data_IF_836208716324
#
_entry.id   IF_836208716324
#
_cell.length_a   1.000
_cell.length_b   1.000
_cell.length_c   1.000
_cell.angle_alpha   90.00
_cell.angle_beta   90.00
_cell.angle_gamma   90.00
#
_symmetry.space_group_name_H-M   'P 1'
#
loop_
_entity.id
_entity.type
_entity.pdbx_description
1 polymer ?
#
# COMPACT_ATOMS: atom_id res chain seq x y z
N UNK A 1 -27.77 -48.83 3.47
CA UNK A 1 -26.61 -48.47 3.10
C UNK A 1 -27.29 -46.80 2.30
N UNK A 2 -26.98 -45.53 2.60
CA UNK A 2 -27.26 -44.46 2.20
C UNK A 2 -26.33 -43.65 1.46
N UNK A 3 -26.59 -44.23 -0.07
CA UNK A 3 -25.61 -43.82 -0.63
C UNK A 3 -24.99 -41.93 -0.55
N UNK A 4 -23.85 -40.98 -0.24
CA UNK A 4 -23.09 -40.24 -0.21
C UNK A 4 -23.16 -39.82 -1.39
N UNK A 5 -24.70 -38.95 -1.63
CA UNK A 5 -24.09 -38.52 -3.18
C UNK A 5 -22.90 -37.35 -2.85
N UNK A 6 -22.18 -37.29 -3.71
CA UNK A 6 -20.96 -36.63 -3.55
C UNK A 6 -21.41 -35.25 -4.62
N UNK A 7 -20.99 -34.08 -3.82
CA UNK A 7 -20.80 -32.48 -5.17
C UNK A 7 -20.54 -32.54 -6.03
N UNK A 8 -21.34 -32.23 -7.52
CA UNK A 8 -20.49 -31.77 -8.60
C UNK A 8 -19.16 -30.51 -8.59
N UNK A 9 -18.06 -30.40 -9.10
CA UNK A 9 -17.10 -29.25 -9.23
C UNK A 9 -17.82 -28.08 -8.77
N UNK A 10 -19.03 -27.25 -10.02
CA UNK A 10 -19.52 -26.14 -9.15
C UNK A 10 -20.06 -25.95 -7.71
N UNK A 11 -20.33 -26.95 -7.43
CA UNK A 11 -21.41 -27.25 -5.64
C UNK A 11 -19.92 -27.07 -4.71
N UNK A 12 -18.39 -27.34 -5.48
CA UNK A 12 -17.47 -27.21 -4.20
C UNK A 12 -16.92 -26.17 -4.47
N UNK A 13 -16.93 -25.18 -5.96
CA UNK A 13 -16.37 -23.65 -6.12
C UNK A 13 -17.44 -22.95 -5.04
N UNK A 14 -18.62 -23.09 -5.26
CA UNK A 14 -19.36 -22.66 -4.65
C UNK A 14 -19.70 -22.74 -2.98
N UNK A 15 -18.84 -23.83 -2.42
CA UNK A 15 -18.55 -24.05 -1.35
C UNK A 15 -17.57 -22.39 -0.72
N UNK A 16 -16.16 -22.15 -1.43
CA UNK A 16 -15.10 -21.93 -1.35
C UNK A 16 -15.06 -20.43 -1.91
N UNK A 17 -16.46 -19.79 -2.71
CA UNK A 17 -16.59 -18.65 -3.21
C UNK A 17 -16.10 -17.25 -2.39
N UNK A 18 -16.23 -17.39 -0.92
CA UNK A 18 -16.10 -16.19 -0.15
C UNK A 18 -14.42 -16.47 0.49
N UNK A 19 -13.47 -17.26 0.02
CA UNK A 19 -12.47 -17.45 0.43
C UNK A 19 -12.13 -16.59 -0.96
N UNK A 20 -11.90 -16.70 -2.50
CA UNK A 20 -11.74 -16.19 -3.36
C UNK A 20 -11.30 -14.68 -3.10
N UNK A 21 -10.29 -14.21 -3.97
CA UNK A 21 -9.62 -12.88 -3.84
C UNK A 21 -8.46 -12.25 -2.81
N UNK A 22 -8.42 -11.15 -2.69
CA UNK A 22 -7.49 -10.39 -2.14
C UNK A 22 -7.60 -10.60 -0.67
N UNK A 23 -6.52 -10.86 -0.01
CA UNK A 23 -6.64 -10.85 1.65
C UNK A 23 -5.47 -10.18 2.24
N UNK A 24 -5.54 -9.31 3.35
CA UNK A 24 -4.53 -9.32 4.15
C UNK A 24 -4.82 -9.99 5.65
N UNK A 25 -3.62 -10.61 5.92
CA UNK A 25 -3.46 -11.24 7.26
C UNK A 25 -3.36 -10.41 8.43
N UNK A 26 -3.80 -11.10 9.65
CA UNK A 26 -4.08 -10.31 10.66
C UNK A 26 -2.66 -11.14 11.41
N UNK A 27 -1.62 -10.21 11.48
CA UNK A 27 -0.11 -9.82 12.21
C UNK A 27 0.28 -9.13 12.88
N UNK A 28 -0.40 -8.91 13.74
CA UNK A 28 -0.27 -7.77 14.23
C UNK A 28 0.22 -6.55 13.56
N UNK A 29 1.31 -5.60 13.64
CA UNK A 29 1.67 -4.62 12.71
C UNK A 29 2.22 -4.91 11.40
N UNK A 30 2.19 -6.37 11.08
CA UNK A 30 3.30 -6.55 9.95
C UNK A 30 2.46 -6.94 8.69
N UNK A 31 1.15 -7.12 9.07
CA UNK A 31 0.56 -7.65 7.89
C UNK A 31 0.77 -8.73 6.77
N UNK A 32 0.36 -8.38 5.45
CA UNK A 32 0.89 -9.34 4.09
C UNK A 32 -0.12 -9.54 3.19
N UNK A 33 0.62 -10.07 1.93
CA UNK A 33 -0.70 -10.26 1.10
C UNK A 33 -0.73 -11.70 0.87
N UNK A 34 -2.31 -11.81 0.70
CA UNK A 34 -2.09 -13.32 0.21
C UNK A 34 -3.35 -12.96 -0.89
N UNK A 35 -3.50 -13.82 -2.34
CA UNK A 35 -4.69 -14.05 -3.84
C UNK A 35 -5.00 -15.11 -3.37
N UNK A 36 -5.94 -15.32 -3.33
CA UNK A 36 -6.78 -17.03 -3.02
C UNK A 36 -7.27 -17.07 -4.63
N UNK A 37 -6.78 -18.01 -5.66
CA UNK A 37 -7.40 -18.16 -6.73
C UNK A 37 -7.47 -19.48 -6.91
N UNK A 38 -8.25 -20.07 -8.43
CA UNK A 38 -8.52 -21.31 -8.80
C UNK A 38 -7.61 -21.49 -9.44
N UNK A 39 -7.38 -22.58 -9.44
CA UNK A 39 -5.95 -23.45 -10.58
C UNK A 39 -5.89 -24.58 -10.98
N UNK A 40 -7.00 -24.73 -12.31
CA UNK A 40 -7.74 -26.00 -12.55
C UNK A 40 -8.36 -26.82 -11.77
N UNK A 41 -8.00 -28.08 -10.61
CA UNK A 41 -8.73 -28.55 -9.66
C UNK A 41 -8.26 -28.01 -8.58
N UNK A 42 -7.56 -26.98 -8.34
CA UNK A 42 -7.13 -26.30 -6.99
C UNK A 42 -7.58 -25.28 -6.40
N UNK A 43 -7.83 -24.88 -5.26
CA UNK A 43 -8.05 -23.58 -5.00
C UNK A 43 -6.49 -23.25 -4.21
N UNK A 44 -5.62 -21.94 -4.19
CA UNK A 44 -4.48 -21.95 -4.06
C UNK A 44 -4.52 -20.79 -3.21
N UNK A 45 -4.07 -20.60 -2.16
CA UNK A 45 -3.55 -19.44 -1.12
C UNK A 45 -1.84 -18.87 -1.37
N UNK A 46 -2.12 -17.86 -2.58
CA UNK A 46 -0.15 -17.32 -2.52
C UNK A 46 -0.27 -16.44 -1.74
N UNK A 47 0.53 -16.75 -1.07
CA UNK A 47 1.62 -15.77 -0.60
C UNK A 47 2.26 -14.56 -0.88
N UNK A 48 1.80 -13.41 -1.18
CA UNK A 48 3.30 -12.66 -1.87
C UNK A 48 3.82 -11.63 -0.78
N UNK A 49 5.74 -11.87 -1.13
CA UNK A 49 6.11 -11.08 -0.02
C UNK A 49 7.27 -10.03 -0.94
N UNK A 50 7.79 -8.80 -0.44
CA UNK A 50 8.61 -7.83 -1.26
C UNK A 50 10.00 -8.76 -1.82
N UNK A 51 10.09 -8.19 -2.43
CA UNK A 51 11.82 -8.67 -2.69
C UNK A 51 13.09 -8.38 -1.45
N UNK A 52 13.91 -9.02 -1.51
CA UNK A 52 15.08 -8.45 -0.77
C UNK A 52 15.12 -6.86 -0.45
N UNK A 53 15.50 -6.56 0.75
CA UNK A 53 15.61 -5.01 0.84
C UNK A 53 17.50 -4.91 0.10
N UNK A 54 17.56 -3.55 -0.56
CA UNK A 54 16.76 -2.44 -1.23
C UNK A 54 15.83 -2.51 -2.60
N UNK A 55 16.13 -3.72 -3.06
CA UNK A 55 15.63 -4.00 -4.71
C UNK A 55 14.49 -3.84 -4.77
N UNK A 56 13.42 -2.43 -4.95
CA UNK A 56 12.09 -2.35 -5.16
C UNK A 56 11.78 -2.66 -6.65
N UNK A 57 12.99 -2.44 -7.11
CA UNK A 57 12.92 -3.09 -8.82
C UNK A 57 12.31 -4.75 -9.27
N UNK A 58 13.10 -5.20 -8.24
CA UNK A 58 12.66 -6.85 -8.44
C UNK A 58 11.62 -7.20 -8.22
N UNK A 59 10.82 -8.63 -8.84
CA UNK A 59 9.60 -9.19 -9.16
C UNK A 59 9.43 -9.61 -7.36
N UNK A 60 7.98 -9.13 -7.06
CA UNK A 60 7.47 -10.34 -5.79
C UNK A 60 7.84 -11.47 -5.49
N UNK A 61 8.38 -12.15 -4.34
CA UNK A 61 8.25 -13.38 -4.56
C UNK A 61 6.92 -14.13 -3.83
N UNK A 62 6.52 -14.97 -4.05
CA UNK A 62 5.33 -16.00 -3.62
C UNK A 62 5.53 -17.70 -3.21
N UNK A 63 4.76 -17.44 -2.59
CA UNK A 63 4.71 -19.04 -2.32
C UNK A 63 3.38 -19.79 -1.67
N UNK A 64 2.79 -20.79 -2.21
CA UNK A 64 1.86 -21.29 -1.70
C UNK A 64 1.53 -21.90 0.35
N UNK A 65 0.51 -21.19 0.37
CA UNK A 65 0.47 -21.38 2.64
C UNK A 65 -0.65 -22.35 2.80
N UNK A 66 -1.56 -22.90 1.42
CA UNK A 66 -2.43 -24.02 1.60
C UNK A 66 -3.50 -24.06 0.19
N UNK A 67 -4.15 -25.23 -0.28
CA UNK A 67 -4.21 -25.68 -1.26
C UNK A 67 -6.08 -26.01 -0.57
N UNK A 68 -6.45 -25.96 -1.76
CA UNK A 68 -8.01 -27.39 -1.96
C UNK A 68 -7.83 -27.82 -2.97
N UNK A 69 -7.94 -28.89 -2.75
CA UNK A 69 -8.07 -29.57 -3.82
C UNK A 69 -9.48 -30.62 -4.48
N UNK A 70 -9.55 -29.88 -5.92
CA UNK A 70 -10.97 -30.49 -5.79
C UNK A 70 -11.22 -31.95 -6.44
N UNK A 71 -11.54 -32.72 -5.50
CA UNK A 71 -11.46 -34.00 -6.31
C UNK A 71 -12.82 -34.63 -6.73
N UNK A 72 -13.01 -35.08 -8.15
CA UNK A 72 -14.00 -36.12 -8.57
C UNK A 72 -14.66 -36.88 -7.95
N UNK A 73 -15.88 -36.49 -7.31
CA UNK A 73 -16.79 -37.62 -6.45
C UNK A 73 -16.01 -38.07 -4.96
N UNK A 74 -15.11 -37.05 -4.84
CA UNK A 74 -14.44 -37.09 -3.29
C UNK A 74 -14.91 -35.31 -2.57
N UNK A 75 -15.14 -35.33 -1.06
CA UNK A 75 -15.25 -34.00 -0.25
C UNK A 75 -13.64 -33.48 -0.81
N UNK A 76 -13.64 -32.26 -1.07
CA UNK A 76 -12.38 -31.74 -1.14
C UNK A 76 -11.32 -31.87 0.14
N UNK A 77 -10.13 -32.13 -0.42
CA UNK A 77 -9.11 -31.96 1.11
C UNK A 77 -8.26 -30.42 0.69
N UNK A 78 -8.54 -29.95 2.20
CA UNK A 78 -7.49 -28.95 2.49
C UNK A 78 -6.49 -29.31 2.90
N UNK A 79 -4.93 -28.68 2.46
CA UNK A 79 -3.70 -29.04 2.87
C UNK A 79 -3.37 -28.20 3.34
N UNK A 80 -2.51 -27.80 4.48
CA UNK A 80 -1.57 -27.15 4.87
C UNK A 80 -0.28 -26.57 3.57
N UNK A 81 0.49 -26.41 3.29
CA UNK A 81 1.71 -26.12 2.54
C UNK A 81 2.23 -25.65 3.06
N UNK A 82 2.10 -25.26 4.57
CA UNK A 82 3.95 -24.31 5.50
C UNK A 82 4.87 -25.16 5.77
N UNK A 83 5.42 -24.84 6.27
CA UNK A 83 7.15 -25.46 6.03
C UNK A 83 8.16 -26.45 5.07
N UNK A 84 8.86 -27.45 5.69
CA UNK A 84 9.44 -28.15 4.26
C UNK A 84 9.42 -29.53 4.38
N UNK A 85 8.34 -30.15 5.00
CA UNK A 85 8.06 -30.84 4.59
C UNK A 85 7.00 -32.28 3.79
N UNK A 86 6.70 -31.04 3.44
CA UNK A 86 5.72 -30.95 1.88
C UNK A 86 4.13 -31.22 2.47
N UNK A 87 3.18 -31.10 1.98
CA UNK A 87 1.75 -30.80 1.85
C UNK A 87 1.45 -31.75 2.93
N UNK A 88 0.49 -31.30 3.96
CA UNK A 88 -0.14 -31.97 5.63
C UNK A 88 -1.57 -31.49 5.79
N UNK A 89 -1.79 -31.84 6.31
CA UNK A 89 -3.46 -31.92 6.58
C UNK A 89 -3.78 -30.44 7.26
N UNK A 90 -4.54 -29.34 6.55
CA UNK A 90 -5.28 -28.44 6.68
C UNK A 90 -6.44 -27.75 6.95
N UNK A 91 -7.08 -26.66 7.43
CA UNK A 91 -8.38 -26.63 7.78
C UNK A 91 -8.79 -24.74 7.51
N UNK A 92 -10.17 -24.87 6.54
CA UNK A 92 -10.45 -23.33 5.97
C UNK A 92 -11.69 -23.00 7.20
N UNK A 93 -11.67 -21.80 8.31
CA UNK A 93 -12.93 -21.63 9.04
C UNK A 93 -13.41 -20.16 7.79
N UNK A 94 -14.34 -20.12 7.61
CA UNK A 94 -15.07 -18.87 6.56
C UNK A 94 -15.97 -18.58 8.14
N UNK A 95 -15.64 -17.47 7.80
CA UNK A 95 -16.08 -16.67 9.90
C UNK A 95 -17.02 -15.76 8.83
N UNK A 96 -16.73 -14.85 7.92
CA UNK A 96 -17.78 -13.91 7.49
C UNK A 96 -17.64 -13.74 5.94
N UNK A 97 -18.40 -13.47 4.67
CA UNK A 97 -17.71 -12.82 3.70
C UNK A 97 -16.29 -12.38 3.24
N UNK A 98 -16.14 -11.48 4.27
CA UNK A 98 -15.22 -10.86 4.40
C UNK A 98 -13.88 -11.33 5.31
N UNK A 99 -14.13 -12.44 6.32
CA UNK A 99 -12.76 -13.00 6.51
C UNK A 99 -12.64 -14.67 6.65
N UNK A 100 -11.97 -15.39 6.32
CA UNK A 100 -11.31 -16.28 6.90
C UNK A 100 -10.45 -17.15 7.72
N UNK A 101 -10.22 -17.74 8.06
CA UNK A 101 -9.14 -18.18 8.43
C UNK A 101 -8.44 -18.95 8.51
N UNK A 102 -7.26 -20.42 8.90
CA UNK A 102 -6.73 -21.24 8.18
C UNK A 102 -5.91 -21.99 9.52
N UNK A 103 -5.87 -23.14 9.99
CA UNK A 103 -5.74 -23.77 10.88
C UNK A 103 -4.81 -25.07 10.54
N UNK A 104 -3.34 -24.95 11.09
CA UNK A 104 -3.02 -26.64 11.49
C UNK A 104 -2.51 -27.25 12.22
N UNK A 105 -2.74 -28.46 12.45
CA UNK A 105 -2.94 -29.10 13.31
C UNK A 105 -1.55 -30.08 13.43
N UNK A 106 -0.47 -30.43 12.37
CA UNK A 106 0.64 -30.98 12.37
C UNK A 106 1.61 -30.20 12.23
N UNK A 107 1.72 -29.46 13.01
CA UNK A 107 2.46 -27.94 13.10
C UNK A 107 4.26 -28.39 12.93
N UNK A 108 4.51 -30.23 13.52
CA UNK A 108 5.67 -30.83 13.47
C UNK A 108 6.28 -30.82 11.80
N UNK A 109 5.32 -30.14 10.86
CA UNK A 109 5.76 -30.25 9.45
C UNK A 109 6.25 -28.75 9.22
N UNK A 110 6.00 -28.04 10.19
CA UNK A 110 6.86 -27.02 10.15
C UNK A 110 8.27 -26.48 10.96
N UNK A 111 8.39 -27.55 11.66
CA UNK A 111 9.68 -27.97 12.54
C UNK A 111 11.11 -28.31 11.53
N UNK A 112 12.00 -27.50 11.57
CA UNK A 112 13.01 -28.14 11.01
C UNK A 112 14.32 -29.06 11.96
N UNK A 113 15.19 -29.84 11.24
CA UNK A 113 16.13 -31.01 12.06
C UNK A 113 17.04 -29.70 12.91
N UNK A 114 17.58 -29.06 12.70
CA UNK A 114 17.96 -28.10 13.02
C UNK A 114 17.51 -26.76 13.90
N UNK A 115 16.24 -26.96 14.33
CA UNK A 115 15.19 -26.64 15.47
C UNK A 115 15.04 -25.03 15.20
N UNK A 116 14.75 -24.24 16.09
CA UNK A 116 14.47 -22.91 15.61
C UNK A 116 15.75 -21.97 15.26
N UNK A 117 16.57 -22.47 15.45
CA UNK A 117 17.75 -21.36 14.66
C UNK A 117 18.10 -21.80 12.95
N UNK A 118 17.51 -23.54 12.66
CA UNK A 118 17.90 -23.51 11.01
C UNK A 118 16.65 -23.31 10.53
N UNK A 119 15.06 -22.91 11.43
CA UNK A 119 14.25 -22.15 10.87
C UNK A 119 14.43 -20.80 10.68
N UNK A 120 15.46 -19.78 11.66
CA UNK A 120 15.70 -18.91 11.45
C UNK A 120 16.54 -18.58 10.45
N UNK A 121 17.19 -18.94 10.35
CA UNK A 121 18.47 -18.87 9.21
C UNK A 121 18.11 -19.00 7.69
N UNK A 122 17.08 -20.09 7.82
CA UNK A 122 16.32 -20.23 6.28
C UNK A 122 15.36 -19.11 5.84
N UNK A 123 14.86 -18.61 7.07
CA UNK A 123 13.48 -17.64 6.70
C UNK A 123 13.83 -16.14 6.26
N UNK A 124 15.17 -16.07 7.29
CA UNK A 124 16.30 -14.98 7.11
C UNK A 124 16.77 -14.79 5.88
N UNK A 125 17.37 -16.36 4.92
CA UNK A 125 17.83 -15.89 3.28
C UNK A 125 16.57 -16.39 2.72
N UNK A 126 15.41 -16.35 2.93
CA UNK A 126 14.29 -16.23 1.99
C UNK A 126 13.70 -14.57 2.35
N UNK A 127 13.69 -14.18 3.23
CA UNK A 127 13.60 -12.53 3.62
C UNK A 127 14.17 -11.80 3.05
N UNK A 128 15.50 -11.93 3.53
CA UNK A 128 16.62 -10.96 3.58
C UNK A 128 17.76 -10.73 2.42
N UNK A 129 18.10 -12.50 2.13
CA UNK A 129 18.84 -13.04 0.94
C UNK A 129 20.39 -12.93 1.83
N UNK A 130 20.14 -12.41 3.00
CA UNK A 130 22.41 -11.83 3.88
C UNK A 130 21.89 -12.91 5.15
N UNK A 131 23.27 -13.00 5.48
CA UNK A 131 23.40 -13.45 6.98
C UNK A 131 22.78 -12.33 7.74
N UNK A 132 22.95 -12.90 9.09
CA UNK A 132 22.37 -11.77 10.13
C UNK A 132 23.69 -10.83 10.65
N UNK A 133 24.95 -11.29 10.33
CA UNK A 133 26.32 -10.86 10.23
C UNK A 133 26.61 -9.62 9.31
N UNK A 134 25.77 -9.68 7.91
CA UNK A 134 26.00 -9.12 6.74
C UNK A 134 24.87 -7.67 6.61
N UNK A 135 24.22 -8.06 8.37
CA UNK A 135 23.18 -6.60 8.37
C UNK A 135 24.40 -5.63 9.47
N UNK A 136 24.84 -4.68 8.59
CA UNK A 136 26.04 -3.82 9.41
C UNK A 136 24.93 -2.99 10.73
N UNK A 137 23.34 -2.82 10.68
CA UNK A 137 23.07 -2.33 11.75
C UNK A 137 22.57 -3.40 12.86
N UNK A 138 22.78 -2.81 13.77
CA UNK A 138 22.55 -3.52 15.22
C UNK A 138 20.65 -3.46 15.51
N UNK A 139 20.06 -2.10 15.08
CA UNK A 139 18.88 -2.41 15.69
C UNK A 139 17.96 -3.05 14.60
N UNK A 140 18.60 -3.24 13.23
CA UNK A 140 17.96 -3.66 12.34
C UNK A 140 17.70 -5.19 12.03
N UNK A 141 18.90 -5.57 13.04
CA UNK A 141 18.99 -7.18 12.77
C UNK A 141 18.07 -7.42 14.21
N UNK A 142 17.90 -6.55 15.25
CA UNK A 142 16.80 -6.40 16.81
C UNK A 142 15.31 -6.56 16.06
N UNK A 143 14.73 -5.75 15.09
CA UNK A 143 13.85 -5.62 14.22
C UNK A 143 13.51 -7.11 13.91
N UNK A 144 14.46 -7.69 12.94
CA UNK A 144 14.49 -8.75 11.73
C UNK A 144 14.29 -9.86 12.76
N UNK A 145 14.97 -9.80 13.83
CA UNK A 145 14.38 -10.81 15.10
C UNK A 145 13.50 -11.07 15.80
N UNK A 146 12.75 -9.88 16.30
CA UNK A 146 11.62 -9.35 16.99
C UNK A 146 10.59 -9.95 15.78
N UNK A 147 10.68 -9.46 14.38
CA UNK A 147 9.49 -10.50 13.83
C UNK A 147 9.68 -11.08 13.04
N UNK A 148 11.04 -12.37 12.85
CA UNK A 148 10.65 -13.63 12.88
C UNK A 148 10.37 -14.23 13.88
N UNK A 149 10.26 -13.90 15.19
CA UNK A 149 9.52 -14.40 16.39
C UNK A 149 8.44 -13.81 16.94
N UNK A 150 7.55 -13.41 16.05
CA UNK A 150 6.20 -12.59 16.43
C UNK A 150 5.76 -13.42 15.23
N UNK A 151 5.97 -13.55 14.14
CA UNK A 151 5.52 -13.56 13.07
C UNK A 151 4.99 -15.52 12.99
N UNK A 152 5.79 -16.03 13.51
CA UNK A 152 6.50 -17.51 13.84
C UNK A 152 5.75 -18.27 14.79
N UNK A 153 4.75 -17.29 15.69
CA UNK A 153 4.34 -17.31 16.80
C UNK A 153 2.12 -18.05 16.20
N UNK A 154 2.31 -17.41 15.26
CA UNK A 154 1.22 -17.79 14.55
C UNK A 154 1.31 -19.16 13.55
N UNK A 155 2.42 -19.91 13.24
CA UNK A 155 2.85 -21.41 12.95
C UNK A 155 1.54 -21.18 11.50
N UNK A 156 1.02 -20.63 10.84
CA UNK A 156 0.44 -20.49 9.39
C UNK A 156 -1.18 -20.79 10.09
N UNK A 157 -1.57 -20.70 11.42
CA UNK A 157 -2.66 -20.56 12.09
C UNK A 157 -2.98 -19.26 11.78
N UNK A 158 -3.57 -18.74 10.93
CA UNK A 158 -4.00 -16.82 10.17
C UNK A 158 -5.46 -17.06 9.88
N UNK A 159 -5.70 -15.49 10.66
CA UNK A 159 -7.15 -15.03 10.17
C UNK A 159 -6.84 -13.69 9.18
N UNK A 160 -7.51 -14.16 8.14
CA UNK A 160 -7.40 -12.89 6.90
C UNK A 160 -8.35 -12.39 6.68
N UNK A 161 -8.16 -10.93 6.38
CA UNK A 161 -9.37 -9.69 6.38
C UNK A 161 -9.28 -9.18 4.62
N UNK A 162 -10.76 -9.15 4.04
CA UNK A 162 -10.86 -8.96 2.88
C UNK A 162 -10.58 -7.87 2.64
N UNK A 163 -9.17 -7.22 1.27
CA UNK A 163 -8.93 -6.13 0.69
C UNK A 163 -9.25 -6.35 -0.67
N UNK A 164 -8.99 -4.65 -0.72
CA UNK A 164 -9.71 -4.94 -2.65
C UNK A 164 -8.19 -4.13 -3.41
N UNK A 165 -8.05 -4.33 -4.74
CA UNK A 165 -7.46 -2.95 -5.16
C UNK A 165 -7.91 -2.05 -5.85
N UNK A 166 -7.53 -0.82 -5.47
CA UNK A 166 -8.08 0.43 -5.54
C UNK A 166 -8.94 0.63 -6.99
N UNK A 167 -10.14 1.64 -7.07
CA UNK A 167 -10.78 1.73 -8.37
C UNK A 167 -9.44 2.52 -9.56
N UNK A 168 -9.55 2.33 -10.80
CA UNK A 168 -8.95 3.40 -11.52
C UNK A 168 -9.81 4.34 -12.55
N UNK A 169 -9.42 5.53 -12.12
CA UNK A 169 -9.82 7.13 -12.99
C UNK A 169 -9.08 7.18 -14.06
N UNK A 170 -9.28 7.90 -15.28
CA UNK A 170 -9.06 8.21 -15.85
C UNK A 170 -7.97 9.62 -15.75
N UNK A 171 -8.59 10.24 -14.81
CA UNK A 171 -7.71 11.75 -14.50
C UNK A 171 -6.75 11.39 -13.08
N UNK A 172 -6.48 9.80 -12.88
CA UNK A 172 -5.65 9.93 -11.93
C UNK A 172 -4.02 9.98 -12.30
N UNK A 173 -3.54 10.61 -11.79
CA UNK A 173 -2.24 11.19 -11.36
C UNK A 173 -1.14 9.72 -12.49
N UNK A 174 -1.06 8.77 -11.59
CA UNK A 174 -0.87 7.55 -12.62
C UNK A 174 -2.07 6.20 -12.34
N UNK A 175 -1.53 5.08 -12.85
CA UNK A 175 -2.53 4.29 -12.70
C UNK A 175 -2.11 3.61 -10.83
N UNK A 176 -3.20 3.65 -10.16
CA UNK A 176 -3.59 3.19 -9.03
C UNK A 176 -3.12 1.40 -8.89
N UNK A 177 -2.94 1.35 -7.43
CA UNK A 177 -2.07 -0.42 -7.21
C UNK A 177 -1.42 -0.41 -5.95
N UNK A 178 -0.88 -1.44 -5.93
CA UNK A 178 0.05 -2.05 -4.95
C UNK A 178 1.71 -1.36 -5.20
N UNK A 179 2.63 -1.06 -4.54
CA UNK A 179 3.88 -0.71 -4.77
C UNK A 179 5.08 -1.48 -3.37
N UNK A 180 5.96 -1.57 -4.42
CA UNK A 180 7.26 -2.12 -2.80
C UNK A 180 7.67 -0.94 -2.80
N UNK A 181 7.75 -0.25 -1.67
CA UNK A 181 8.44 0.91 -0.97
C UNK A 181 9.61 0.59 0.57
N UNK A 182 10.24 1.45 0.27
CA UNK A 182 11.88 1.27 1.28
C UNK A 182 11.29 2.21 2.51
N UNK A 183 11.15 1.20 3.78
CA UNK A 183 11.18 1.58 4.91
C UNK A 183 12.31 1.75 6.39
N UNK A 184 13.19 2.02 5.43
CA UNK A 184 14.67 2.05 6.50
C UNK A 184 15.03 1.14 7.04
N UNK A 185 15.22 1.10 8.63
CA UNK A 185 15.42 -0.64 9.15
C UNK A 185 14.31 -1.33 8.77
N UNK A 186 12.92 -0.90 8.73
CA UNK A 186 12.12 -2.38 8.82
C UNK A 186 12.32 -2.46 7.31
N UNK A 187 13.17 -2.48 6.37
CA UNK A 187 13.28 -3.02 5.00
C UNK A 187 11.82 -2.94 4.13
N UNK A 188 11.81 -3.43 3.41
CA UNK A 188 10.92 -3.57 2.53
C UNK A 188 9.57 -3.68 2.82
N UNK A 189 8.58 -2.35 2.39
CA UNK A 189 6.94 -2.61 2.47
C UNK A 189 6.42 -2.39 1.33
N UNK A 190 5.03 -3.31 1.61
CA UNK A 190 3.80 -3.13 0.45
C UNK A 190 3.01 -1.98 0.77
N UNK A 191 2.92 -1.17 -0.08
CA UNK A 191 1.78 -0.04 -0.06
C UNK A 191 0.88 -0.13 -1.20
N UNK A 192 -0.10 0.16 -0.89
CA UNK A 192 -0.78 0.68 -1.73
C UNK A 192 -1.42 2.19 -2.31
N UNK A 193 -1.32 2.15 -3.05
CA UNK A 193 -1.70 3.83 -3.76
C UNK A 193 -3.18 3.92 -4.49
N UNK A 194 -4.02 4.59 -3.93
CA UNK A 194 -5.45 5.06 -4.09
C UNK A 194 -5.74 6.83 -4.34
N UNK A 195 -6.48 7.45 -5.35
CA UNK A 195 -7.03 8.31 -5.63
C UNK A 195 -8.59 8.68 -4.95
N UNK A 196 -8.56 10.13 -4.44
CA UNK A 196 -9.46 10.31 -3.50
C UNK A 196 -10.22 11.62 -3.56
N UNK A 197 -10.23 12.31 -5.26
CA UNK A 197 -10.21 13.58 -5.59
C UNK A 197 -9.42 14.12 -5.72
N UNK A 198 -8.97 15.21 -4.78
CA UNK A 198 -7.64 16.05 -5.04
C UNK A 198 -6.67 15.67 -4.57
N UNK A 199 -6.95 14.13 -3.61
CA UNK A 199 -6.10 13.88 -2.76
C UNK A 199 -5.50 12.22 -3.24
N UNK A 200 -4.33 11.70 -2.85
CA UNK A 200 -3.70 10.39 -3.59
C UNK A 200 -3.14 9.75 -1.95
N UNK A 201 -3.29 8.75 -1.72
CA UNK A 201 -3.67 8.11 -0.32
C UNK A 201 -2.52 6.63 -0.52
N UNK A 202 -1.76 6.66 0.05
CA UNK A 202 -0.82 5.22 0.51
C UNK A 202 -1.06 4.62 1.64
N UNK A 203 -1.75 3.30 1.77
CA UNK A 203 -1.77 2.91 2.55
C UNK A 203 -1.10 1.45 3.05
N UNK A 204 -0.95 1.20 3.83
CA UNK A 204 0.17 -0.22 4.25
C UNK A 204 -0.66 -1.44 4.50
N UNK A 205 -0.43 -2.36 2.81
CA UNK A 205 -0.72 -3.60 3.41
C UNK A 205 0.00 -4.53 4.21
N UNK A 206 1.62 -4.24 4.18
CA UNK A 206 2.54 -4.68 4.90
C UNK A 206 3.17 -3.42 5.98
N UNK A 207 3.24 -3.57 7.20
CA UNK A 207 3.71 -2.79 8.01
C UNK A 207 4.89 -3.13 8.96
N UNK A 208 5.07 -2.09 10.29
CA UNK A 208 5.97 -1.91 11.14
C UNK A 208 5.27 -1.80 12.59
N UNK A 209 5.93 -1.91 13.48
CA UNK A 209 5.55 -1.88 14.89
C UNK A 209 5.58 0.04 14.48
N UNK A 210 6.20 0.53 14.26
CA UNK A 210 5.80 2.04 14.39
C UNK A 210 4.57 2.16 13.81
N UNK A 211 4.96 2.16 12.55
CA UNK A 211 3.30 2.56 11.28
C UNK A 211 2.81 0.89 11.03
N UNK A 212 2.05 0.39 12.01
CA UNK A 212 1.35 -0.74 10.87
C UNK A 212 0.33 -0.83 9.68
N UNK A 213 0.36 -2.28 9.31
CA UNK A 213 -0.24 -2.49 8.32
C UNK A 213 -1.72 -2.03 8.72
N UNK A 214 -2.40 -1.39 7.63
CA UNK A 214 -3.83 -0.91 7.20
C UNK A 214 -4.11 0.86 7.62
N UNK A 215 -1.99 1.07 8.36
CA UNK A 215 -2.70 2.55 8.50
C UNK A 215 -2.00 3.48 6.90
N UNK A 216 -2.79 4.70 7.03
CA UNK A 216 -2.25 5.71 6.07
C UNK A 216 -0.68 5.77 6.29
N UNK A 217 0.22 5.86 5.49
CA UNK A 217 1.77 6.18 6.23
C UNK A 217 2.01 7.27 4.78
N UNK A 218 1.04 8.04 4.11
CA UNK A 218 1.45 9.04 2.57
C UNK A 218 0.25 9.45 2.60
N UNK A 219 0.04 10.71 2.91
CA UNK A 219 -0.83 11.76 1.65
C UNK A 219 -0.83 12.43 0.87
N UNK A 220 -0.99 13.00 -0.39
CA UNK A 220 -0.22 13.48 -1.10
C UNK A 220 -1.72 14.38 -1.35
N UNK A 221 -1.20 15.99 -1.51
CA UNK A 221 -2.16 16.73 -2.42
C UNK A 221 -2.03 17.11 -3.68
N UNK A 222 -2.80 17.02 -4.37
CA UNK A 222 -2.41 16.85 -5.56
C UNK A 222 -2.53 18.44 -6.62
N UNK A 223 -3.41 19.20 -5.35
CA UNK A 223 -3.55 20.52 -5.91
C UNK A 223 -2.20 21.39 -5.44
N UNK A 224 -1.45 20.89 -4.57
CA UNK A 224 -0.38 21.45 -4.30
C UNK A 224 1.19 20.99 -5.07
N UNK A 225 1.03 21.32 -6.25
CA UNK A 225 2.40 21.26 -6.83
C UNK A 225 3.35 21.66 -6.12
N UNK A 226 4.82 21.11 -6.08
CA UNK A 226 6.08 21.55 -5.72
C UNK A 226 6.80 21.91 -6.86
N UNK A 227 7.29 22.92 -7.49
CA UNK A 227 8.05 23.18 -8.64
C UNK A 227 9.63 23.26 -7.96
N UNK A 228 10.02 21.84 -8.09
CA UNK A 228 12.07 21.66 -7.62
C UNK A 228 12.19 22.97 -8.24
N UNK A 229 13.71 23.46 -7.31
CA UNK A 229 14.86 24.02 -8.19
C UNK A 229 15.57 23.58 -8.71
N UNK A 230 16.60 24.19 -9.46
CA UNK A 230 17.70 23.30 -10.06
C UNK A 230 18.26 23.05 -9.30
N UNK A 231 19.46 21.71 -10.00
CA UNK A 231 20.33 20.51 -9.68
C UNK A 231 21.16 21.30 -8.42
N UNK A 232 21.72 22.49 -8.24
CA UNK A 232 22.64 22.98 -7.99
C UNK A 232 22.12 23.07 -6.67
N UNK A 233 20.85 23.84 -6.72
CA UNK A 233 19.50 24.24 -5.52
C UNK A 233 19.17 23.12 -4.63
N UNK A 234 18.52 22.04 -5.69
CA UNK A 234 17.86 21.07 -5.07
C UNK A 234 19.11 19.92 -4.15
N UNK A 235 20.60 20.52 -4.28
CA UNK A 235 21.47 19.65 -3.45
C UNK A 235 21.44 20.16 -2.00
N UNK A 236 20.98 21.58 -2.00
CA UNK A 236 21.21 22.12 -0.70
C UNK A 236 19.13 21.93 0.40
N UNK A 237 19.69 21.03 1.15
CA UNK A 237 18.18 20.46 2.30
C UNK A 237 17.68 21.80 2.78
N UNK A 238 18.27 23.01 2.79
CA UNK A 238 17.69 24.28 3.64
C UNK A 238 16.94 24.95 2.59
N UNK A 239 16.64 24.86 1.41
CA UNK A 239 16.15 25.08 0.45
C UNK A 239 14.74 24.47 0.07
N UNK A 240 15.08 23.48 -0.12
CA UNK A 240 13.86 22.49 0.27
C UNK A 240 13.08 22.72 1.01
N UNK A 241 13.25 22.80 2.07
CA UNK A 241 12.88 22.74 3.78
C UNK A 241 11.99 24.15 3.51
N UNK A 242 12.44 25.14 2.97
CA UNK A 242 11.83 25.90 3.18
C UNK A 242 10.59 26.22 2.36
N UNK A 243 10.66 25.52 0.85
CA UNK A 243 9.65 25.46 0.08
C UNK A 243 8.73 24.61 0.70
N UNK A 244 8.98 23.50 1.22
CA UNK A 244 7.60 22.32 1.74
C UNK A 244 6.94 23.44 2.97
N UNK A 245 7.99 23.96 3.43
CA UNK A 245 6.89 23.95 5.18
C UNK A 245 6.23 25.47 4.67
N UNK A 246 6.56 26.24 3.59
CA UNK A 246 6.06 27.44 2.81
C UNK A 246 3.97 26.98 2.24
N UNK A 247 4.22 26.07 1.76
CA UNK A 247 3.42 25.05 1.00
C UNK A 247 2.48 24.34 2.54
N UNK A 248 2.86 24.13 3.20
CA UNK A 248 2.39 23.71 4.54
C UNK A 248 1.81 24.21 4.76
N UNK A 249 2.31 25.63 5.21
CA UNK A 249 1.36 27.12 6.02
C UNK A 249 -0.05 27.55 5.11
N UNK A 250 0.49 27.59 3.36
CA UNK A 250 -0.35 27.80 3.16
C UNK A 250 -2.15 26.88 3.79
N UNK A 251 -1.51 25.76 3.11
CA UNK A 251 -2.46 24.92 3.38
C UNK A 251 -3.06 24.52 4.68
N UNK A 252 -2.34 24.86 5.63
CA UNK A 252 -2.86 25.18 7.00
C UNK A 252 -4.09 26.33 6.97
N UNK A 253 -3.57 27.70 6.53
CA UNK A 253 -4.52 28.56 6.63
C UNK A 253 -6.14 28.30 5.72
N UNK A 254 -5.35 27.43 4.65
CA UNK A 254 -7.00 27.38 3.93
C UNK A 254 -7.57 26.69 4.68
N UNK A 255 -7.34 25.77 5.46
CA UNK A 255 -8.04 24.78 6.52
C UNK A 255 -8.63 25.29 7.35
N UNK A 256 -8.05 26.41 7.89
CA UNK A 256 -8.58 27.24 9.08
C UNK A 256 -9.77 27.78 8.40
N UNK A 257 -9.36 28.42 7.44
CA UNK A 257 -10.77 29.38 6.75
C UNK A 257 -11.86 28.79 6.04
N UNK A 258 -11.68 27.45 6.00
CA UNK A 258 -12.54 26.78 5.25
C UNK A 258 -13.68 26.07 6.27
N UNK A 259 -13.12 26.15 7.95
CA UNK A 259 -14.14 25.92 9.09
C UNK A 259 -14.66 27.23 9.55
N UNK A 260 -14.54 28.41 8.67
CA UNK A 260 -15.54 29.45 9.56
C UNK A 260 -16.92 29.47 9.54
N UNK A 261 -18.09 29.88 10.34
CA UNK A 261 -19.68 29.43 10.62
C UNK A 261 -19.96 30.48 9.27
N UNK A 262 -20.64 29.79 8.39
CA UNK A 262 -21.48 30.57 7.03
C UNK A 262 -21.99 31.39 7.92
N UNK A 263 -21.90 32.67 7.45
CA UNK A 263 -22.70 33.89 7.44
C UNK A 263 -24.07 33.49 6.99
N UNK A 264 -24.89 33.49 8.10
CA UNK A 264 -26.61 33.44 8.10
C UNK A 264 -26.88 34.69 6.73
N UNK A 265 -27.08 34.01 5.68
CA UNK A 265 -28.65 35.22 4.59
C UNK A 265 -29.59 34.70 4.87
N UNK A 266 -30.28 35.27 5.70
CA UNK A 266 -31.82 35.34 5.78
C UNK A 266 -32.46 35.83 4.43
N UNK A 267 -33.67 34.51 4.11
CA UNK A 267 -34.45 35.05 2.84
C UNK A 267 -34.86 36.21 2.63
N UNK A 268 -34.58 36.87 1.77
CA UNK A 268 -34.89 37.82 1.54
C UNK A 268 -35.86 37.65 -0.04
N UNK A 269 -37.53 37.79 0.08
CA UNK A 269 -38.74 37.76 -0.49
C UNK A 269 -38.69 37.75 -1.87
N UNK A 270 -39.14 37.16 -3.08
CA UNK A 270 -40.00 37.39 -4.43
C UNK A 270 -40.60 38.62 -4.68
N UNK A 271 -40.83 39.19 -5.73
CA UNK A 271 -41.70 39.13 -7.04
C UNK A 271 -41.53 40.18 -7.44
N UNK A 272 -42.15 40.74 -8.64
CA UNK A 272 -41.50 40.87 -10.45
C UNK A 272 -41.84 42.00 -10.64
N UNK A 273 -41.35 42.23 -11.65
CA UNK A 273 -41.64 42.64 -13.35
C UNK A 273 -40.55 43.10 -14.38
N UNK A 274 -40.77 42.87 -15.33
CA UNK A 274 -40.03 43.04 -16.77
C UNK A 274 -40.48 44.18 -17.52
N UNK A 275 -40.41 44.60 -18.88
CA UNK A 275 -39.81 43.63 -19.80
C UNK A 275 -38.79 44.89 -20.88
N UNK A 276 -38.48 44.67 -22.23
CA UNK A 276 -37.31 43.89 -22.60
C UNK A 276 -36.49 44.70 -23.89
N UNK A 277 -35.43 44.12 -24.03
CA UNK A 277 -34.63 43.99 -25.42
C UNK A 277 -33.64 45.12 -25.93
N UNK A 278 -32.68 44.95 -26.23
CA UNK A 278 -31.47 45.21 -27.19
C UNK A 278 -30.33 44.63 -27.19
N UNK A 279 -30.06 44.09 -28.32
CA UNK A 279 -28.50 43.60 -28.87
C UNK A 279 -27.86 44.89 -29.19
N UNK A 280 -26.44 44.98 -28.92
CA UNK A 280 -25.64 45.01 -29.65
C UNK A 280 -23.85 44.89 -29.51
N UNK A 281 -23.39 44.65 -30.46
CA UNK A 281 -21.79 43.80 -30.13
C UNK A 281 -21.18 45.52 -30.02
N UNK A 282 -19.93 45.30 -29.02
CA UNK A 282 -18.63 45.67 -29.74
C UNK A 282 -17.26 45.00 -28.94
N UNK A 283 -16.64 44.76 -30.16
CA UNK A 283 -15.21 44.78 -29.56
C UNK A 283 -14.20 45.49 -29.30
N UNK A 284 -13.57 44.79 -28.18
CA UNK A 284 -12.22 45.25 -27.90
C UNK A 284 -10.84 44.71 -27.37
N UNK A 285 -9.96 44.97 -27.79
CA UNK A 285 -8.49 43.90 -27.89
C UNK A 285 -8.09 43.90 -26.39
N UNK A 286 -7.02 42.92 -26.24
CA UNK A 286 -6.00 43.17 -26.07
C UNK A 286 -6.17 42.24 -24.47
N UNK A 287 -5.28 41.20 -24.25
CA UNK A 287 -4.30 40.64 -23.37
C UNK A 287 -3.44 39.25 -23.42
N UNK A 288 -2.35 39.13 -23.95
CA UNK A 288 -1.77 38.41 -24.40
C UNK A 288 -1.99 37.28 -23.83
N UNK A 289 -2.36 36.07 -24.20
CA UNK A 289 -2.43 34.64 -23.46
C UNK A 289 -0.61 34.36 -23.29
N UNK A 290 -0.68 34.13 -22.12
CA UNK A 290 0.40 33.82 -21.76
C UNK A 290 1.06 32.39 -22.12
N UNK A 291 1.56 31.82 -23.07
CA UNK A 291 1.44 30.30 -23.67
C UNK A 291 2.03 30.06 -22.67
N UNK A 292 1.61 29.26 -21.72
CA UNK A 292 1.48 28.09 -20.47
C UNK A 292 2.39 26.94 -21.77
N UNK A 293 3.57 26.98 -21.74
CA UNK A 293 4.51 26.04 -22.43
C UNK A 293 4.43 24.42 -21.65
N UNK A 294 3.61 23.63 -22.82
CA UNK A 294 3.33 22.78 -22.78
C UNK A 294 4.67 21.87 -22.93
N UNK A 295 5.20 21.74 -21.52
CA UNK A 295 6.00 20.82 -21.32
C UNK A 295 5.67 19.91 -20.37
N UNK A 296 4.15 19.12 -21.50
CA UNK A 296 3.78 18.02 -21.27
C UNK A 296 4.24 16.90 -21.52
N UNK A 297 5.77 16.50 -20.85
CA UNK A 297 6.31 15.15 -21.53
C UNK A 297 8.26 14.77 -20.91
N UNK A 298 8.47 16.55 -20.86
CA UNK A 298 9.93 16.59 -20.40
C UNK A 298 10.12 16.64 -19.24
N UNK A 299 10.41 15.30 -18.17
CA UNK A 299 10.87 15.27 -17.15
C UNK A 299 11.99 16.10 -16.30
N UNK A 300 12.27 16.63 -15.17
CA UNK A 300 13.39 17.51 -15.16
C UNK A 300 14.45 16.80 -14.40
N UNK A 301 15.61 17.24 -14.07
CA UNK A 301 17.09 16.36 -13.54
C UNK A 301 16.39 16.43 -11.89
N UNK A 302 16.64 15.23 -11.09
CA UNK A 302 16.45 14.95 -9.93
C UNK A 302 17.93 14.56 -8.85
N UNK A 303 18.01 14.77 -8.13
CA UNK A 303 19.03 14.69 -6.70
C UNK A 303 18.10 14.96 -5.65
N UNK A 304 18.69 13.59 -4.71
CA UNK A 304 18.70 14.08 -3.12
C UNK A 304 19.49 15.13 -2.82
N UNK A 305 18.69 15.78 -1.86
CA UNK A 305 19.07 17.17 -1.22
C UNK A 305 21.04 16.27 -0.23
N UNK A 306 21.52 17.06 -0.40
CA UNK A 306 22.31 16.63 1.10
C UNK A 306 22.37 16.37 1.91
N UNK A 307 22.61 15.27 2.94
CA UNK A 307 22.36 14.82 3.65
C UNK A 307 21.13 14.04 4.00
N UNK A 308 20.61 13.92 3.18
CA UNK A 308 19.32 12.80 3.02
C UNK A 308 19.50 11.53 2.76
N UNK A 309 19.35 10.36 3.41
CA UNK A 309 19.44 9.13 3.42
C UNK A 309 18.51 8.81 2.24
N UNK A 310 19.25 7.78 1.72
CA UNK A 310 18.13 6.83 0.99
C UNK A 310 19.00 5.10 0.94
N UNK A 311 17.54 4.24 0.76
CA UNK A 311 18.66 2.64 1.52
C UNK A 311 18.61 2.49 -0.45
N UNK A 312 18.14 2.92 -1.28
CA UNK A 312 18.63 2.43 -2.63
C UNK A 312 19.08 3.78 -3.38
N UNK A 313 20.27 3.37 -3.59
CA UNK A 313 20.82 4.77 -4.23
C UNK A 313 21.04 4.26 -5.85
N UNK A 314 20.04 3.38 -6.33
CA UNK A 314 19.70 3.10 -7.55
C UNK A 314 18.13 4.20 -8.12
N UNK A 315 18.10 4.99 -7.47
CA UNK A 315 16.63 6.04 -7.95
C UNK A 315 16.81 6.71 -8.95
N UNK A 316 15.53 6.66 -10.08
CA UNK A 316 15.74 7.67 -10.98
C UNK A 316 16.70 8.97 -10.89
N UNK A 317 17.36 9.46 -11.95
CA UNK A 317 17.39 10.63 -11.94
C UNK A 317 16.92 11.92 -12.74
N UNK A 318 15.66 11.73 -12.67
CA UNK A 318 14.69 12.93 -13.73
C UNK A 318 13.09 11.99 -13.04
N UNK A 319 12.49 13.01 -12.48
CA UNK A 319 11.18 13.01 -12.04
C UNK A 319 10.48 14.40 -13.00
N UNK A 320 9.06 13.12 -13.36
CA UNK A 320 7.96 14.06 -13.96
C UNK A 320 7.43 15.80 -13.02
N UNK A 321 6.98 14.90 -11.85
CA UNK A 321 6.14 16.09 -11.04
C UNK A 321 6.63 15.77 -9.42
N UNK A 322 6.26 16.79 -8.93
CA UNK A 322 6.70 17.13 -7.29
C UNK A 322 5.02 17.40 -6.67
N UNK A 323 4.40 16.91 -5.66
CA UNK A 323 3.52 17.18 -4.70
C UNK A 323 3.85 17.51 -3.09
N UNK A 324 3.50 17.92 -2.94
CA UNK A 324 2.95 18.48 -0.82
C UNK A 324 2.73 17.08 -0.55
N UNK A 325 3.11 16.49 0.31
CA UNK A 325 2.45 15.23 1.03
C UNK A 325 2.89 15.28 2.58
N UNK A 326 1.87 14.76 2.70
CA UNK A 326 2.83 14.40 4.72
C UNK A 326 2.30 12.65 4.80
N UNK A 327 3.48 12.18 5.95
CA UNK A 327 4.38 10.83 5.95
C UNK A 327 3.18 11.18 7.44
N UNK A 328 2.85 9.97 8.03
CA UNK A 328 2.46 9.92 8.98
C UNK A 328 4.15 8.98 9.61
N UNK A 329 4.21 9.44 10.88
CA UNK A 329 5.02 8.49 11.85
C UNK A 329 4.59 8.74 13.38
N UNK A 330 5.56 7.51 14.05
CA UNK A 330 4.71 7.40 15.06
C UNK A 330 6.13 6.35 15.93
N UNK A 331 6.12 6.74 17.20
CA UNK A 331 7.42 5.66 17.95
C UNK A 331 6.66 4.11 17.88
N UNK A 332 7.53 3.30 18.46
CA UNK A 332 7.75 1.97 18.64
C UNK A 332 6.03 1.39 19.69
N UNK A 333 5.28 0.68 18.66
CA UNK A 333 4.07 0.58 19.31
C UNK A 333 3.12 1.58 18.85
N UNK A 334 3.41 1.66 17.98
CA UNK A 334 2.35 3.03 17.63
C UNK A 334 2.15 4.28 18.08
N UNK A 335 2.83 4.50 18.89
CA UNK A 335 2.86 5.43 20.15
C UNK A 335 2.91 6.99 19.24
N UNK A 336 2.29 7.95 19.70
CA UNK A 336 1.89 9.20 19.92
C UNK A 336 2.01 9.55 17.59
N UNK A 337 1.16 8.68 17.38
CA UNK A 337 0.95 9.06 15.69
C UNK A 337 1.00 10.49 15.64
N UNK A 338 1.76 11.12 14.63
CA UNK A 338 1.56 12.15 13.76
C UNK A 338 2.10 12.62 12.75
N UNK A 339 1.67 13.61 11.64
CA UNK A 339 1.65 13.83 10.39
C UNK A 339 2.97 14.60 10.07
N UNK A 340 4.02 14.32 9.79
CA UNK A 340 5.32 15.19 8.93
C UNK A 340 5.11 15.62 7.35
N UNK A 341 5.39 16.75 7.21
CA UNK A 341 5.32 17.17 5.99
C UNK A 341 6.79 16.63 5.37
N UNK A 342 6.44 16.29 3.91
CA UNK A 342 7.49 15.47 2.87
C UNK A 342 7.09 16.17 1.39
N UNK A 343 7.76 15.79 0.83
CA UNK A 343 7.67 15.92 -1.04
C UNK A 343 7.35 14.48 -1.82
N UNK A 344 6.32 14.28 -2.09
CA UNK A 344 5.85 13.20 -3.04
C UNK A 344 6.88 13.44 -4.37
N UNK A 345 7.54 12.86 -5.10
CA UNK A 345 8.46 12.66 -6.44
C UNK A 345 7.65 12.01 -7.45
N UNK A 346 7.02 12.13 -8.21
CA UNK A 346 6.99 11.36 -9.19
C UNK A 346 7.82 11.15 -10.46
N UNK A 347 8.61 9.62 -10.87
CA UNK A 347 9.70 9.54 -11.49
C UNK A 347 8.87 8.82 -13.34
N UNK A 348 7.77 8.11 -13.28
CA UNK A 348 7.62 7.48 -14.07
C UNK A 348 5.76 7.12 -13.53
N UNK A 349 5.27 6.29 -14.55
CA UNK A 349 4.09 5.61 -14.63
C UNK A 349 4.07 4.36 -13.09
N UNK A 350 5.60 3.49 -13.20
CA UNK A 350 5.71 2.75 -11.94
C UNK A 350 6.37 3.44 -10.69
N UNK A 351 6.95 4.36 -10.93
CA UNK A 351 8.16 4.66 -10.19
C UNK A 351 7.52 6.03 -9.53
N UNK A 352 7.63 6.50 -7.97
CA UNK A 352 7.85 7.28 -7.30
C UNK A 352 8.18 7.12 -6.27
N UNK A 353 8.86 8.52 -4.95
CA UNK A 353 9.52 8.54 -4.28
C UNK A 353 8.27 9.66 -2.89
N UNK A 354 9.02 9.52 -1.99
CA UNK A 354 8.18 10.48 -1.09
C UNK A 354 9.65 10.61 -0.12
N UNK A 355 9.96 12.17 -0.06
CA UNK A 355 11.30 12.55 0.74
C UNK A 355 10.27 13.23 2.14
N UNK A 356 11.00 12.67 3.61
CA UNK A 356 10.39 12.71 4.67
C UNK A 356 11.29 14.22 5.22
N UNK A 357 10.38 15.42 5.71
CA UNK A 357 11.46 15.68 5.54
C UNK A 357 12.08 15.77 6.73
N UNK A 358 11.66 15.82 8.28
CA UNK A 358 11.96 15.77 9.33
C UNK A 358 12.78 14.67 9.70
N UNK A 359 12.92 13.62 9.00
CA UNK A 359 13.79 12.65 9.30
C UNK A 359 14.79 12.47 8.24
N UNK A 360 14.98 13.58 6.96
CA UNK A 360 16.08 13.86 6.28
C UNK A 360 16.27 12.23 6.27
N UNK A 361 14.91 11.50 5.25
CA UNK A 361 15.02 10.04 4.70
C UNK A 361 14.05 10.34 3.43
N UNK A 362 14.74 9.43 2.70
CA UNK A 362 14.09 8.76 1.37
C UNK A 362 13.31 7.43 1.12
N UNK A 363 12.08 7.55 0.80
CA UNK A 363 11.53 6.42 0.34
C UNK A 363 11.26 6.34 -0.60
N UNK A 364 11.97 5.12 -1.67
CA UNK A 364 11.31 4.77 -3.12
C UNK A 364 10.52 3.72 -3.41
N UNK A 365 9.76 3.88 -3.81
CA UNK A 365 8.53 3.03 -4.31
C UNK A 365 8.77 2.44 -5.53
N UNK A 366 8.31 1.42 -6.03
CA UNK A 366 8.41 0.75 -7.38
C UNK A 366 6.54 -0.28 -7.30
N UNK A 367 6.17 -0.05 -8.51
CA UNK A 367 4.58 -0.90 -8.72
C UNK A 367 5.19 -2.37 -8.83
N UNK A 368 4.38 -3.01 -8.00
CA UNK A 368 3.97 -4.93 -8.31
C UNK A 368 3.30 -4.61 -9.76
N UNK A 369 3.83 -5.86 -10.31
CA UNK A 369 3.89 -6.26 -11.46
C UNK A 369 2.59 -7.14 -11.41
N UNK A 370 3.13 -7.92 -10.67
CA UNK A 370 2.11 -9.05 -10.53
C UNK A 370 0.91 -8.88 -10.39
N UNK A 371 -0.04 -9.90 -11.49
CA UNK A 371 -1.22 -9.62 -11.59
C UNK A 371 -2.03 -10.31 -10.90
N UNK A 372 -3.52 -9.99 -9.96
CA UNK A 372 -4.49 -10.66 -8.95
C UNK A 372 -5.35 -10.78 -9.87
N UNK A 373 -5.92 -12.13 -8.80
CA UNK A 373 -7.31 -12.28 -9.47
C UNK A 373 -8.51 -11.97 -8.50
N UNK A 374 -9.59 -11.94 -8.88
CA UNK A 374 -10.51 -11.69 -8.25
C UNK A 374 -10.66 -10.59 -7.09
N UNK A 375 -9.53 -9.71 -7.40
CA UNK A 375 -9.21 -8.65 -6.32
C UNK A 375 -10.06 -6.97 -6.90
N UNK A 376 -10.78 -6.53 -7.66
CA UNK A 376 -11.48 -5.59 -7.46
C UNK A 376 -12.69 -5.19 -6.62
N UNK A 377 -12.82 -3.89 -6.43
CA UNK A 377 -13.71 -3.50 -5.17
C UNK A 377 -14.76 -3.58 -6.16
N UNK A 378 -16.13 -4.12 -5.44
CA UNK A 378 -17.13 -3.95 -6.19
C UNK A 378 -18.21 -2.47 -6.20
N UNK A 379 -17.24 -1.48 -5.65
CA UNK A 379 -17.63 -0.34 -5.77
C UNK A 379 -16.47 0.03 -4.96
N UNK A 380 -16.88 1.84 -5.31
CA UNK A 380 -15.89 2.83 -4.54
C UNK A 380 -15.91 2.98 -3.09
N UNK A 381 -17.15 2.47 -2.95
CA UNK A 381 -17.73 3.12 -1.75
C UNK A 381 -17.34 1.73 -0.75
N UNK A 382 -17.28 0.43 -1.15
CA UNK A 382 -16.80 -1.06 -0.88
C UNK A 382 -15.43 -0.74 -0.67
N UNK A 383 -14.64 -0.25 -1.41
CA UNK A 383 -13.38 0.24 -1.45
C UNK A 383 -12.89 1.09 -0.26
N UNK A 384 -13.54 2.30 -0.06
CA UNK A 384 -13.35 3.95 1.32
C UNK A 384 -13.83 2.72 2.68
N UNK A 385 -14.83 1.98 2.55
CA UNK A 385 -14.68 0.93 3.55
C UNK A 385 -14.08 0.09 4.21
N UNK A 386 -13.52 -1.33 3.18
CA UNK A 386 -12.70 -1.56 3.37
C UNK A 386 -11.39 -1.13 3.94
N UNK A 387 -10.52 0.59 3.14
CA UNK A 387 -9.55 1.58 3.89
C UNK A 387 -10.04 2.08 5.05
N UNK A 388 -11.24 1.90 5.73
CA UNK A 388 -11.89 2.35 6.88
C UNK A 388 -11.43 0.95 8.16
N UNK A 389 -11.88 -0.34 7.63
CA UNK A 389 -11.92 -1.47 8.15
C UNK A 389 -10.45 -1.94 8.77
N UNK A 390 -9.76 -2.03 7.82
CA UNK A 390 -8.21 -2.52 7.91
C UNK A 390 -7.58 -1.36 9.00
N UNK A 391 -7.52 0.02 8.28
CA UNK A 391 -7.15 1.16 9.10
C UNK A 391 -7.62 1.07 11.03
N UNK A 392 -8.41 0.57 11.23
CA UNK A 392 -9.63 0.37 12.71
C UNK A 392 -9.02 -0.92 13.55
N UNK A 393 -8.95 -2.49 12.52
CA UNK A 393 -8.10 -3.03 13.05
C UNK A 393 -6.60 -2.76 14.25
N UNK A 394 -6.34 -2.01 13.13
CA UNK A 394 -4.57 -1.63 14.04
C UNK A 394 -4.63 -0.49 14.91
N UNK A 395 -5.49 0.83 14.90
CA UNK A 395 -5.53 1.75 15.45
C UNK A 395 -5.47 1.47 17.10
#
# INVERSE_FOLDING_TARGET
MLGNCVPPLPTVLHRYRHILGLWQPDIGPYGGLLNVVVDGLFIIGWMYLPPHDPHVGDPMRFKPLFRIHLMERKSATVECMYGHKGPHNGHIQIVKRDEFSTKCNQTDHHRMSGGRQEEFRTWLREEWGRTLEDIFHEHMQELILMKFIYTSQYDNCLTYRRIYLPPSHPDDLIKPGLFKGTYGSHGLEIVMLSFHGSRARGTKITGDPNIPAGQQTVEIDLQRRIQLPDVENLRNFNELSRIVLEVREQVRQEQEAGEGPAPHREPAVKDPEGPPAKASKEAGPGAEAAEQSSTSGQGQPFVLPAGVSSRNEDYPRTCRLCFYGTGLIAGHGFTSPERTPGVFVLFDEDRFGFLWLELKSFSLYSRVQATFQNADAPSPQAFDEMLRNIQSLTS
#
